data_IF_993614745890
#
_entry.id   IF_993614745890
#
_cell.length_a   1.000
_cell.length_b   1.000
_cell.length_c   1.000
_cell.angle_alpha   90.00
_cell.angle_beta   90.00
_cell.angle_gamma   90.00
#
_symmetry.space_group_name_H-M   'P 1'
#
loop_
_entity.id
_entity.type
_entity.pdbx_description
1 polymer ?
#
# COMPACT_ATOMS: atom_id res chain seq x y z
N UNK A 1 -26.87 -11.74 -12.17
CA UNK A 1 -25.85 -10.11 -12.13
C UNK A 1 -26.77 -9.44 -11.29
N UNK A 2 -26.19 -9.03 -10.20
CA UNK A 2 -26.44 -8.18 -9.25
C UNK A 2 -25.75 -6.73 -9.45
N UNK A 3 -27.02 -6.24 -9.42
CA UNK A 3 -26.26 -4.61 -10.17
C UNK A 3 -25.74 -3.59 -8.94
N UNK A 4 -25.04 -2.78 -9.63
CA UNK A 4 -24.67 -1.81 -8.49
C UNK A 4 -26.02 -0.97 -7.51
N UNK A 5 -25.55 -0.87 -6.19
CA UNK A 5 -26.29 -0.68 -5.47
C UNK A 5 -25.89 1.47 -5.58
N UNK A 6 -26.92 2.51 -5.36
CA UNK A 6 -27.13 3.54 -5.25
C UNK A 6 -26.25 4.31 -3.67
N UNK A 7 -25.82 5.11 -3.68
CA UNK A 7 -25.03 5.50 -2.36
C UNK A 7 -25.83 5.62 -1.18
N UNK A 8 -27.28 6.05 -1.45
CA UNK A 8 -28.32 6.11 -0.35
C UNK A 8 -28.56 5.09 -0.36
N UNK A 9 -28.44 3.79 -0.91
CA UNK A 9 -28.98 2.17 -0.55
C UNK A 9 -27.77 1.62 0.20
N UNK A 10 -26.74 1.92 -0.09
CA UNK A 10 -25.25 2.07 0.85
C UNK A 10 -25.55 2.72 2.55
N UNK A 11 -26.17 3.55 2.46
CA UNK A 11 -26.10 4.60 3.68
C UNK A 11 -27.66 3.62 4.55
N UNK A 12 -28.25 3.60 4.06
CA UNK A 12 -30.04 3.07 4.31
C UNK A 12 -29.31 1.39 5.06
N UNK A 13 -28.87 0.90 4.12
CA UNK A 13 -28.06 -0.75 4.78
C UNK A 13 -27.33 -0.64 5.73
N UNK A 14 -26.29 0.36 5.55
CA UNK A 14 -25.23 0.70 7.15
C UNK A 14 -26.14 1.31 8.19
N UNK A 15 -27.29 1.55 8.15
CA UNK A 15 -27.76 2.13 9.34
C UNK A 15 -28.90 1.22 9.82
N UNK A 16 -29.32 0.45 8.80
CA UNK A 16 -30.28 0.35 9.31
C UNK A 16 -31.02 -1.74 9.53
N UNK A 17 -30.08 -1.76 7.82
CA UNK A 17 -29.99 -3.71 8.19
C UNK A 17 -29.39 -4.46 9.22
N UNK A 18 -30.05 -5.72 9.53
CA UNK A 18 -29.46 -6.54 10.40
C UNK A 18 -28.10 -7.54 9.63
N UNK A 19 -27.08 -7.66 11.00
CA UNK A 19 -25.92 -8.65 10.14
C UNK A 19 -26.34 -9.64 9.74
N UNK A 20 -26.96 -10.29 9.85
CA UNK A 20 -27.87 -11.15 9.28
C UNK A 20 -28.19 -11.32 7.70
N UNK A 21 -28.67 -9.84 7.62
CA UNK A 21 -29.20 -9.29 6.16
C UNK A 21 -28.10 -9.09 5.36
N UNK A 22 -27.32 -8.29 5.55
CA UNK A 22 -25.77 -7.89 5.91
C UNK A 22 -24.78 -9.31 4.78
N UNK A 23 -24.80 -10.33 5.75
CA UNK A 23 -24.01 -11.30 5.33
C UNK A 23 -25.09 -11.89 4.22
N UNK A 24 -26.21 -12.28 3.99
CA UNK A 24 -27.00 -12.98 2.94
C UNK A 24 -27.00 -12.31 2.20
N UNK A 25 -26.82 -10.74 1.57
CA UNK A 25 -26.73 -10.13 0.29
C UNK A 25 -24.68 -10.26 -0.03
N UNK A 26 -24.04 -10.12 1.39
CA UNK A 26 -22.47 -10.58 0.31
C UNK A 26 -22.45 -11.73 0.24
N UNK A 27 -23.10 -12.75 0.62
CA UNK A 27 -22.57 -14.35 0.53
C UNK A 27 -23.25 -14.53 -0.79
N UNK A 28 -24.15 -13.97 -1.87
CA UNK A 28 -24.97 -13.98 -2.47
C UNK A 28 -23.95 -13.27 -3.78
N UNK A 29 -23.21 -11.80 -3.31
CA UNK A 29 -22.42 -11.15 -4.28
C UNK A 29 -21.06 -11.88 -4.42
N UNK A 30 -20.85 -12.80 -3.22
CA UNK A 30 -19.62 -13.12 -3.23
C UNK A 30 -19.53 -14.59 -4.09
N UNK A 31 -21.03 -15.11 -4.05
CA UNK A 31 -21.08 -16.60 -4.94
C UNK A 31 -20.89 -15.91 -6.81
N UNK A 32 -21.99 -14.70 -6.55
CA UNK A 32 -21.60 -14.56 -7.78
C UNK A 32 -20.50 -14.44 -8.60
N UNK A 33 -19.57 -13.74 -8.01
CA UNK A 33 -18.09 -13.05 -8.44
C UNK A 33 -17.29 -14.06 -8.48
N UNK A 34 -17.17 -15.22 -7.56
CA UNK A 34 -16.49 -16.12 -6.84
C UNK A 34 -16.99 -17.79 -7.12
N UNK A 35 -17.81 -17.97 -8.36
CA UNK A 35 -18.21 -19.61 -7.86
C UNK A 35 -17.83 -20.26 -7.18
N UNK A 36 -16.65 -20.82 -7.92
CA UNK A 36 -15.30 -21.84 -6.78
C UNK A 36 -15.66 -21.63 -5.08
N UNK A 37 -15.99 -22.76 -4.84
CA UNK A 37 -15.98 -22.60 -3.17
C UNK A 37 -14.33 -22.78 -2.75
N UNK A 38 -13.60 -22.01 -3.73
CA UNK A 38 -11.86 -21.97 -3.18
C UNK A 38 -11.99 -20.32 -2.32
N UNK A 39 -10.71 -20.65 -1.14
CA UNK A 39 -10.42 -19.54 -0.41
C UNK A 39 -8.91 -20.00 -1.04
N UNK A 40 -8.49 -18.41 -1.75
CA UNK A 40 -7.05 -17.80 -1.92
C UNK A 40 -6.67 -17.05 -0.65
N UNK A 41 -5.20 -17.36 -0.69
CA UNK A 41 -3.80 -16.84 0.03
C UNK A 41 -2.71 -16.68 -0.37
N UNK A 42 -2.02 -15.82 -0.41
CA UNK A 42 -0.59 -15.67 -0.08
C UNK A 42 0.24 -15.78 0.63
N UNK A 43 1.39 -16.34 0.22
CA UNK A 43 2.45 -16.47 1.53
C UNK A 43 3.41 -15.35 1.34
N UNK A 44 3.21 -14.30 2.37
CA UNK A 44 3.44 -12.64 2.09
C UNK A 44 4.78 -12.55 3.27
N UNK A 45 5.27 -11.60 2.88
CA UNK A 45 5.97 -10.74 4.29
C UNK A 45 5.68 -9.29 3.76
N UNK A 46 5.64 -8.24 5.25
CA UNK A 46 5.34 -7.41 5.05
C UNK A 46 6.47 -6.47 5.54
N UNK A 47 7.96 -6.46 5.51
CA UNK A 47 8.88 -5.08 5.77
C UNK A 47 8.39 -3.97 5.65
N UNK A 48 9.21 -3.04 6.43
CA UNK A 48 9.17 -1.39 6.24
C UNK A 48 10.96 -1.17 5.88
N UNK A 49 10.98 -0.34 4.53
CA UNK A 49 12.28 0.32 4.51
C UNK A 49 12.55 1.97 4.85
N UNK A 50 11.96 2.28 5.66
CA UNK A 50 12.13 3.55 6.38
C UNK A 50 10.85 3.77 7.64
N UNK A 51 10.83 3.75 8.59
CA UNK A 51 10.05 4.60 9.42
C UNK A 51 9.65 6.00 9.62
N UNK A 52 10.73 6.80 8.71
CA UNK A 52 11.13 8.22 8.85
C UNK A 52 9.78 8.88 7.79
N UNK A 53 9.11 9.89 8.20
CA UNK A 53 8.08 10.07 8.12
C UNK A 53 8.01 11.59 8.19
N UNK A 54 7.32 12.36 7.12
CA UNK A 54 6.61 13.81 7.28
C UNK A 54 5.07 14.06 7.28
N UNK A 55 4.44 12.84 7.78
CA UNK A 55 3.01 13.10 7.68
C UNK A 55 2.31 13.19 9.29
N UNK A 56 2.95 12.09 9.91
CA UNK A 56 2.55 12.12 11.18
C UNK A 56 0.91 12.06 11.53
N UNK A 57 0.46 10.96 11.16
CA UNK A 57 -0.68 10.56 11.05
C UNK A 57 -0.92 10.29 12.88
N UNK A 58 -2.05 10.50 13.81
CA UNK A 58 -2.60 10.13 14.94
C UNK A 58 -2.29 9.61 15.11
N UNK A 59 -3.00 8.02 14.95
CA UNK A 59 -3.06 7.09 14.81
C UNK A 59 -1.96 6.19 14.43
N UNK A 60 -0.92 6.12 13.80
CA UNK A 60 0.54 6.22 13.58
C UNK A 60 1.57 5.63 14.43
N UNK A 61 1.79 4.35 14.96
CA UNK A 61 2.15 4.31 16.13
C UNK A 61 3.88 4.40 15.60
N UNK A 62 3.76 3.70 14.03
CA UNK A 62 5.33 3.30 13.05
C UNK A 62 6.54 4.68 13.11
N UNK A 63 5.68 5.47 12.74
CA UNK A 63 6.51 7.07 12.47
C UNK A 63 7.61 7.25 12.92
N UNK A 64 8.55 7.93 12.48
CA UNK A 64 9.66 8.89 13.57
C UNK A 64 9.70 10.14 12.09
N UNK A 65 9.72 10.84 13.41
CA UNK A 65 10.77 12.28 12.72
C UNK A 65 11.81 11.83 11.68
N UNK A 66 12.77 12.73 11.54
CA UNK A 66 13.91 12.42 10.59
C UNK A 66 14.94 12.25 11.98
N UNK A 67 14.99 13.03 12.51
CA UNK A 67 15.77 12.96 13.90
C UNK A 67 15.63 12.66 15.24
N UNK A 68 14.71 11.56 15.00
CA UNK A 68 13.61 11.22 16.18
C UNK A 68 14.53 9.38 16.74
N UNK A 69 14.79 9.54 17.49
CA UNK A 69 15.68 7.93 18.07
C UNK A 69 14.79 7.02 17.96
N UNK A 70 15.02 5.86 16.89
CA UNK A 70 14.92 4.93 16.62
C UNK A 70 14.46 5.25 14.67
N UNK A 71 14.67 6.46 14.46
CA UNK A 71 14.67 6.38 13.14
C UNK A 71 15.44 6.04 12.48
N UNK A 72 14.87 5.28 10.86
CA UNK A 72 15.78 4.36 10.15
C UNK A 72 15.80 4.75 9.05
N UNK A 73 16.33 4.52 7.92
CA UNK A 73 15.76 4.00 6.50
C UNK A 73 17.26 3.05 6.10
N UNK A 74 16.63 1.85 5.36
CA UNK A 74 17.66 1.05 4.58
C UNK A 74 17.82 1.52 3.20
N UNK A 75 19.05 0.90 3.24
CA UNK A 75 19.90 0.62 1.70
C UNK A 75 18.84 -0.43 0.94
N UNK A 76 19.20 -0.03 -0.33
CA UNK A 76 18.82 -0.98 -1.39
C UNK A 76 19.02 -2.62 -0.81
N UNK A 77 20.23 -2.96 -0.62
CA UNK A 77 21.15 -3.78 -0.01
C UNK A 77 20.29 -4.67 1.27
N UNK A 78 19.87 -3.70 2.37
CA UNK A 78 19.51 -4.25 3.34
C UNK A 78 17.96 -4.51 2.81
N UNK A 79 17.21 -4.21 2.44
CA UNK A 79 15.74 -4.86 1.73
C UNK A 79 15.99 -5.85 1.03
N UNK A 80 17.24 -6.32 -0.26
CA UNK A 80 17.47 -8.09 -0.72
C UNK A 80 18.13 -8.51 0.19
N UNK A 81 18.79 -8.43 1.21
CA UNK A 81 18.59 -8.97 2.19
C UNK A 81 17.45 -9.79 2.77
N UNK A 82 16.77 -8.86 3.27
CA UNK A 82 14.77 -9.25 3.16
C UNK A 82 14.59 -10.20 2.30
N UNK A 83 14.36 -9.83 1.24
CA UNK A 83 14.25 -10.54 0.02
C UNK A 83 14.89 -11.94 -0.10
N UNK A 84 15.74 -12.04 0.39
CA UNK A 84 16.65 -13.38 0.29
C UNK A 84 16.16 -14.23 1.42
N UNK A 85 16.05 -13.81 2.66
CA UNK A 85 15.47 -14.11 3.66
C UNK A 85 13.92 -14.72 3.36
N UNK A 86 12.61 -13.92 2.74
CA UNK A 86 11.71 -13.91 2.55
C UNK A 86 11.32 -15.35 1.44
N UNK A 87 12.63 -15.19 -0.25
CA UNK A 87 12.89 -16.83 -0.83
C UNK A 87 13.42 -18.03 -0.07
N UNK A 88 14.24 -17.78 0.54
CA UNK A 88 14.42 -19.04 1.69
C UNK A 88 13.29 -19.45 2.20
N UNK A 89 12.38 -18.87 2.91
CA UNK A 89 10.94 -18.85 3.62
C UNK A 89 9.95 -19.41 2.64
N UNK A 90 10.14 -19.67 1.33
CA UNK A 90 9.27 -20.18 0.32
C UNK A 90 8.10 -18.91 -0.01
N UNK A 91 8.38 -17.60 0.46
CA UNK A 91 7.50 -16.28 0.29
C UNK A 91 7.25 -16.19 -1.40
N UNK A 92 5.85 -15.84 -1.28
CA UNK A 92 5.72 -15.66 -3.07
C UNK A 92 5.82 -13.88 -3.37
N UNK A 93 5.39 -13.37 -2.39
CA UNK A 93 5.02 -12.07 -2.39
C UNK A 93 5.89 -11.09 -1.22
N UNK A 94 6.42 -9.94 -1.30
CA UNK A 94 6.90 -8.68 -0.47
C UNK A 94 6.19 -7.72 -0.80
N UNK A 95 5.48 -7.32 0.29
CA UNK A 95 5.01 -6.15 0.67
C UNK A 95 5.35 -4.63 1.46
N UNK A 96 6.12 -4.20 0.58
CA UNK A 96 7.45 -3.28 1.53
C UNK A 96 6.51 -2.03 1.33
N UNK A 97 6.37 -1.30 2.09
CA UNK A 97 5.49 -0.08 2.08
C UNK A 97 6.45 0.99 3.57
N UNK A 98 6.55 2.08 3.67
CA UNK A 98 7.64 2.84 4.53
C UNK A 98 6.70 4.33 4.73
N UNK A 99 7.61 5.07 5.68
CA UNK A 99 7.40 6.10 6.29
C UNK A 99 7.22 6.81 4.50
N UNK A 100 6.66 8.72 4.56
CA UNK A 100 6.80 9.68 3.45
C UNK A 100 8.05 9.85 3.64
N UNK A 101 9.16 9.46 3.38
CA UNK A 101 10.66 10.58 3.74
C UNK A 101 10.88 11.15 2.09
N UNK A 102 11.24 12.77 2.78
CA UNK A 102 11.54 13.12 1.38
C UNK A 102 12.87 13.51 1.10
N UNK A 103 13.87 12.83 1.73
CA UNK A 103 15.33 12.78 1.52
C UNK A 103 15.93 11.69 0.61
N UNK A 104 14.92 10.57 0.07
CA UNK A 104 14.91 9.40 -0.87
C UNK A 104 14.64 10.09 -2.11
N UNK A 105 15.29 9.93 -3.06
CA UNK A 105 15.33 10.43 -4.16
C UNK A 105 14.38 9.16 -5.25
N UNK A 106 14.32 9.55 -6.22
CA UNK A 106 13.05 8.76 -7.23
C UNK A 106 14.04 7.26 -7.75
N UNK A 107 15.49 6.94 -7.63
CA UNK A 107 16.64 6.46 -8.32
C UNK A 107 16.25 5.36 -7.36
N UNK A 108 16.12 5.90 -5.69
CA UNK A 108 16.53 4.83 -4.69
C UNK A 108 15.11 3.98 -4.68
N UNK A 109 13.78 4.15 -5.29
CA UNK A 109 12.57 3.47 -5.29
C UNK A 109 12.62 2.68 -6.72
N UNK A 110 13.28 3.48 -7.44
CA UNK A 110 13.61 2.82 -9.16
C UNK A 110 14.18 1.50 -8.11
N UNK A 111 15.66 1.55 -8.25
CA UNK A 111 16.94 0.55 -7.42
C UNK A 111 16.03 -0.69 -6.99
N UNK A 112 15.32 -0.17 -5.84
CA UNK A 112 14.51 -1.25 -4.93
C UNK A 112 13.97 -2.45 -6.34
N UNK A 113 13.21 -1.78 -6.99
CA UNK A 113 12.39 -2.51 -7.70
C UNK A 113 13.35 -3.61 -9.06
N UNK A 114 13.78 -2.64 -9.79
CA UNK A 114 14.84 -3.20 -10.35
C UNK A 114 15.93 -4.34 -9.80
N UNK A 115 15.99 -4.12 -8.48
CA UNK A 115 17.08 -4.93 -8.28
C UNK A 115 16.50 -5.91 -7.22
N UNK A 116 15.19 -5.94 -7.00
CA UNK A 116 14.32 -6.78 -6.92
C UNK A 116 13.75 -7.75 -7.92
N UNK A 117 13.46 -7.28 -8.92
CA UNK A 117 13.06 -8.23 -10.22
C UNK A 117 14.38 -9.03 -10.47
N UNK A 118 15.60 -8.65 -10.53
CA UNK A 118 16.37 -9.00 -11.12
C UNK A 118 17.13 -10.21 -10.28
N UNK A 119 16.88 -9.92 -8.89
CA UNK A 119 17.67 -11.01 -7.71
C UNK A 119 16.90 -12.56 -7.33
N UNK A 120 15.25 -11.70 -7.77
CA UNK A 120 14.33 -12.48 -6.74
C UNK A 120 12.63 -12.13 -7.58
N UNK A 121 13.30 -13.20 -9.63
CA UNK A 121 12.13 -13.25 -10.24
C UNK A 121 11.18 -13.58 -9.66
N UNK A 122 11.09 -14.54 -9.13
CA UNK A 122 9.80 -15.70 -8.10
C UNK A 122 9.15 -14.89 -7.01
N UNK A 123 9.92 -13.62 -6.20
CA UNK A 123 8.96 -12.94 -5.55
C UNK A 123 8.49 -11.73 -6.45
N UNK A 124 6.98 -11.65 -5.86
CA UNK A 124 6.23 -10.50 -6.70
C UNK A 124 6.66 -8.98 -5.42
N UNK A 125 7.21 -8.25 -6.06
CA UNK A 125 7.44 -7.37 -5.22
C UNK A 125 6.01 -6.38 -5.33
N UNK A 126 5.53 -5.82 -4.23
CA UNK A 126 4.00 -5.17 -3.79
C UNK A 126 4.27 -4.09 -2.96
N UNK A 127 4.95 -3.06 -3.88
CA UNK A 127 5.82 -2.09 -3.03
C UNK A 127 5.20 -0.45 -2.69
N UNK A 128 5.49 0.37 -2.32
CA UNK A 128 4.97 1.60 -1.87
C UNK A 128 3.60 1.28 -1.22
N UNK A 129 3.40 2.71 -1.06
CA UNK A 129 1.72 3.19 -1.57
C UNK A 129 1.09 4.38 -2.05
N UNK A 130 0.38 4.74 -2.37
CA UNK A 130 -0.19 5.90 -3.51
C UNK A 130 0.41 7.66 -2.42
N UNK A 131 0.55 7.28 -1.31
CA UNK A 131 0.78 8.54 -1.16
C UNK A 131 2.63 8.48 -0.74
N UNK A 132 3.36 7.65 -0.55
CA UNK A 132 4.51 7.68 -1.06
C UNK A 132 5.23 8.08 -2.70
N UNK A 133 4.63 7.26 -3.39
CA UNK A 133 4.10 7.85 -5.03
C UNK A 133 3.83 9.21 -5.24
N UNK A 134 2.72 10.08 -4.24
CA UNK A 134 2.52 11.39 -4.56
C UNK A 134 3.59 12.19 -4.21
N UNK A 135 4.37 12.17 -2.91
CA UNK A 135 5.21 12.52 -2.43
C UNK A 135 6.10 12.49 -3.21
N UNK A 136 6.84 10.97 -3.95
CA UNK A 136 8.13 11.21 -4.88
C UNK A 136 7.54 12.23 -5.84
N UNK A 137 6.29 12.36 -6.46
CA UNK A 137 6.02 12.93 -7.96
C UNK A 137 6.46 14.42 -7.19
N UNK A 138 5.98 14.98 -6.31
CA UNK A 138 6.49 16.16 -5.96
C UNK A 138 8.22 16.29 -5.04
N UNK A 139 8.64 15.84 -4.64
CA UNK A 139 9.78 16.08 -4.29
C UNK A 139 10.83 15.71 -5.55
N UNK A 140 10.65 15.17 -6.53
CA UNK A 140 11.56 14.66 -7.64
C UNK A 140 10.81 16.07 -9.10
N UNK A 141 10.10 16.79 -8.65
CA UNK A 141 9.51 17.59 -9.27
C UNK A 141 8.77 16.93 -11.10
N UNK A 142 8.14 15.99 -11.10
CA UNK A 142 7.45 15.02 -12.05
C UNK A 142 5.65 15.13 -11.96
N UNK A 143 5.27 14.23 -12.87
CA UNK A 143 4.12 14.03 -12.90
C UNK A 143 4.11 12.76 -12.14
N UNK A 144 2.75 12.19 -11.33
CA UNK A 144 2.87 11.07 -11.09
C UNK A 144 2.05 10.18 -12.39
N UNK A 145 2.67 10.16 -13.19
CA UNK A 145 2.45 9.30 -13.98
C UNK A 145 3.67 9.06 -14.99
N UNK A 146 4.74 9.72 -14.29
CA UNK A 146 5.86 9.68 -14.56
C UNK A 146 6.83 9.11 -13.40
N UNK A 147 6.33 9.15 -12.38
CA UNK A 147 6.84 7.87 -11.26
C UNK A 147 6.37 6.75 -11.66
N UNK A 148 4.93 6.48 -12.23
CA UNK A 148 4.04 5.26 -12.59
C UNK A 148 5.42 4.33 -13.70
N UNK A 149 5.37 5.24 -14.71
CA UNK A 149 6.41 4.97 -15.88
C UNK A 149 7.38 4.66 -15.77
N UNK A 150 8.58 5.03 -14.54
CA UNK A 150 9.29 4.89 -14.27
C UNK A 150 9.48 3.42 -13.67
N UNK A 151 8.65 3.44 -12.88
CA UNK A 151 8.43 2.19 -11.75
C UNK A 151 8.09 1.16 -12.44
N UNK A 152 6.72 1.12 -13.71
CA UNK A 152 6.65 0.07 -14.26
C UNK A 152 7.54 -0.12 -14.89
N UNK A 153 8.80 0.79 -15.85
CA UNK A 153 9.36 -0.01 -16.39
C UNK A 153 10.83 -0.60 -15.63
N UNK A 154 11.03 -0.36 -14.20
CA UNK A 154 11.83 -1.03 -13.67
C UNK A 154 10.80 -2.26 -13.02
N UNK A 155 9.67 -2.69 -12.98
CA UNK A 155 9.12 -4.14 -13.38
C UNK A 155 8.63 -3.91 -12.41
N UNK A 156 7.82 -2.82 -11.52
CA UNK A 156 6.73 -2.91 -10.59
C UNK A 156 5.22 -3.19 -11.15
N UNK A 157 4.40 -3.83 -10.56
CA UNK A 157 2.96 -4.47 -11.50
C UNK A 157 2.03 -4.17 -10.28
N UNK A 158 2.40 -4.20 -9.23
CA UNK A 158 1.06 -3.46 -8.14
C UNK A 158 1.67 -3.03 -7.38
N UNK A 159 0.53 -1.99 -6.72
CA UNK A 159 0.85 -0.98 -5.47
C UNK A 159 -0.35 -1.47 -4.84
N UNK A 160 0.16 -1.71 -3.16
CA UNK A 160 -0.72 -1.65 -1.87
C UNK A 160 -1.89 -0.60 -2.15
N UNK A 161 -2.78 -0.82 -1.50
CA UNK A 161 -3.82 -0.19 -0.97
C UNK A 161 -3.95 0.73 0.71
N UNK A 162 -2.88 0.43 1.27
CA UNK A 162 -2.62 1.24 2.24
C UNK A 162 -2.63 2.95 1.87
N UNK A 163 -2.82 3.44 2.53
CA UNK A 163 -3.34 4.64 2.39
C UNK A 163 -4.20 5.64 2.41
N UNK A 164 -5.77 4.90 1.96
CA UNK A 164 -6.58 5.88 1.69
C UNK A 164 -7.31 6.65 3.09
N UNK A 165 -6.98 5.62 4.61
CA UNK A 165 -7.86 5.84 5.71
C UNK A 165 -9.19 5.93 5.44
N UNK A 166 -9.82 7.52 5.89
CA UNK A 166 -10.98 7.79 5.51
C UNK A 166 -10.93 8.74 4.90
N UNK A 167 -11.58 9.13 3.34
CA UNK A 167 -12.10 9.77 2.45
C UNK A 167 -12.49 11.32 2.48
N UNK A 168 -13.47 10.98 3.51
CA UNK A 168 -13.76 12.20 3.99
C UNK A 168 -13.04 13.00 4.85
N UNK A 169 -13.10 14.61 4.38
CA UNK A 169 -12.21 15.58 4.00
C UNK A 169 -12.10 15.85 5.62
N UNK A 170 -13.64 15.96 6.52
CA UNK A 170 -13.58 16.17 7.77
C UNK A 170 -12.78 15.21 8.94
N UNK A 171 -12.25 14.07 8.41
CA UNK A 171 -12.42 12.75 8.95
C UNK A 171 -10.28 12.78 8.63
N UNK A 172 -9.98 13.53 7.89
CA UNK A 172 -8.70 13.48 7.19
C UNK A 172 -8.06 14.10 7.83
N UNK A 173 -8.20 15.81 7.91
CA UNK A 173 -8.43 16.68 8.63
C UNK A 173 -7.73 16.71 10.13
N UNK A 174 -8.98 15.49 10.97
CA UNK A 174 -8.59 14.86 12.23
C UNK A 174 -7.61 14.14 12.20
N UNK A 175 -7.15 13.28 12.08
CA UNK A 175 -6.26 12.14 11.97
C UNK A 175 -4.98 11.94 10.86
N UNK A 176 -4.93 12.71 9.86
CA UNK A 176 -3.90 12.60 8.75
C UNK A 176 -3.75 13.92 7.92
N UNK A 177 -3.73 15.28 8.80
CA UNK A 177 -4.04 16.48 8.00
C UNK A 177 -2.90 16.54 6.71
N UNK A 178 -1.89 16.09 7.21
CA UNK A 178 -0.63 16.49 6.00
C UNK A 178 -0.77 15.32 4.82
N UNK A 179 -1.10 14.12 4.81
CA UNK A 179 -1.37 12.94 3.94
C UNK A 179 -2.03 13.29 2.98
N UNK A 180 -2.01 12.99 1.83
CA UNK A 180 -3.00 13.37 0.45
C UNK A 180 -4.10 13.16 0.54
N UNK A 181 -4.56 14.49 -0.09
CA UNK A 181 -6.27 14.47 -0.30
C UNK A 181 -6.70 13.26 -1.33
N UNK A 182 -8.16 13.77 -1.12
CA UNK A 182 -8.83 12.53 -2.15
C UNK A 182 -9.26 13.47 -3.38
#
# INVERSE_FOLDING_TARGET
>A
MLKRIAFEEGVELLKHASSEELQQRAQAVRAEKNPPKRVTFVLDSNPNYTNVCNVGCSFCAFYRHPEAKGAYTKTVEEVMDHMERAKKAGLTTVLLQGGVNNALPLEYYVDLVKTARKRYPEIHPHFFSAVELDNLAQISSITIRQVLENLWEAGLRTIPGGGSEILSERVRLKISPKKLGP
#
